data_IF_046955827718
#
_entry.id   IF_046955827718
#
_cell.length_a   1.000
_cell.length_b   1.000
_cell.length_c   1.000
_cell.angle_alpha   90.00
_cell.angle_beta   90.00
_cell.angle_gamma   90.00
#
_symmetry.space_group_name_H-M   'P 1'
#
loop_
_entity.id
_entity.type
_entity.pdbx_description
1 polymer ?
#
# COMPACT_ATOMS: atom_id res chain seq x y z
N UNK A 1 1.39 16.81 18.53
CA UNK A 1 1.49 15.90 17.59
C UNK A 1 2.62 15.34 17.60
N UNK A 2 3.41 13.99 18.62
CA UNK A 2 4.31 13.99 18.76
C UNK A 2 5.05 13.21 17.55
N UNK A 3 6.00 12.86 17.38
CA UNK A 3 6.56 12.26 16.40
C UNK A 3 6.24 10.67 16.16
N UNK A 4 6.09 9.97 17.35
CA UNK A 4 6.59 8.78 17.65
C UNK A 4 4.59 8.03 16.95
N UNK A 5 4.05 9.48 17.86
CA UNK A 5 2.23 8.94 16.88
C UNK A 5 1.86 9.50 15.10
N UNK A 6 3.21 9.90 14.65
CA UNK A 6 2.25 10.26 13.06
C UNK A 6 3.35 9.05 12.54
N UNK A 7 3.77 8.37 12.83
CA UNK A 7 4.70 7.18 12.12
C UNK A 7 4.01 5.73 11.86
N UNK A 8 2.76 5.11 12.95
CA UNK A 8 2.13 4.33 12.54
C UNK A 8 0.83 4.88 11.90
N UNK A 9 0.54 6.24 12.18
CA UNK A 9 -0.84 7.14 11.12
C UNK A 9 -0.47 6.85 9.62
N UNK A 10 1.08 7.39 9.22
CA UNK A 10 1.45 7.28 7.72
C UNK A 10 1.73 5.93 7.15
N UNK A 11 2.14 4.60 7.97
CA UNK A 11 2.35 3.61 7.09
C UNK A 11 0.69 3.09 7.68
N UNK A 12 -0.48 3.47 8.02
CA UNK A 12 -1.45 3.04 7.96
C UNK A 12 -2.20 3.83 6.32
N UNK A 13 -1.69 5.22 6.33
CA UNK A 13 -2.26 5.51 5.04
C UNK A 13 -1.65 5.30 4.13
N UNK A 14 -0.32 4.62 4.01
CA UNK A 14 0.44 4.39 2.82
C UNK A 14 -0.39 2.83 2.29
N UNK A 15 -0.67 2.13 3.28
CA UNK A 15 -1.20 0.79 3.11
C UNK A 15 -2.84 1.02 2.31
N UNK A 16 -3.59 1.88 3.26
CA UNK A 16 -4.84 1.75 2.17
C UNK A 16 -4.78 2.28 0.61
N UNK A 17 -3.59 3.71 0.57
CA UNK A 17 -3.34 4.29 -0.34
C UNK A 17 -2.72 3.69 -1.76
N UNK A 18 -1.89 2.73 -1.10
CA UNK A 18 -1.05 1.55 -2.12
C UNK A 18 -2.09 0.63 -2.72
N UNK A 19 -3.07 0.28 -1.75
CA UNK A 19 -4.26 -0.95 -2.06
C UNK A 19 -5.61 -0.46 -3.21
N UNK A 20 -5.68 0.94 -3.07
CA UNK A 20 -6.26 1.83 -3.27
C UNK A 20 -6.07 1.60 -5.03
N UNK A 21 -4.48 1.96 -5.27
CA UNK A 21 -3.57 1.79 -7.13
C UNK A 21 -4.09 0.28 -7.05
N UNK A 22 -3.14 -0.21 -6.36
CA UNK A 22 -3.36 -2.25 -6.78
C UNK A 22 -4.85 -2.41 -7.80
N UNK A 23 -5.86 -1.99 -6.47
CA UNK A 23 -7.47 -1.97 -7.42
C UNK A 23 -7.65 -1.43 -8.90
N UNK A 24 -7.39 -0.12 -9.06
CA UNK A 24 -7.08 0.51 -9.81
C UNK A 24 -6.59 0.11 -11.03
N UNK A 25 -4.71 -0.11 -11.07
CA UNK A 25 -4.42 -1.15 -11.83
C UNK A 25 -4.82 -2.26 -12.28
N UNK A 26 -5.82 -3.10 -11.62
CA UNK A 26 -6.37 -4.37 -12.19
C UNK A 26 -7.47 -3.74 -12.75
N UNK A 27 -8.20 -2.27 -12.52
CA UNK A 27 -9.45 -2.20 -13.27
C UNK A 27 -8.98 -1.56 -14.54
N UNK A 28 -8.10 -0.75 -14.67
CA UNK A 28 -6.97 -0.68 -16.08
C UNK A 28 -6.90 -2.20 -16.78
N UNK A 29 -6.69 -2.99 -16.09
CA UNK A 29 -5.75 -3.88 -17.03
C UNK A 29 -6.95 -4.73 -17.35
N UNK A 30 -8.56 -4.81 -17.07
CA UNK A 30 -9.68 -5.63 -17.24
C UNK A 30 -10.41 -5.01 -18.25
N UNK A 31 -10.12 -3.87 -18.09
CA UNK A 31 -10.77 -2.78 -19.48
C UNK A 31 -9.90 -2.92 -20.43
N UNK A 32 -8.72 -2.74 -20.24
CA UNK A 32 -7.81 -2.84 -21.74
C UNK A 32 -7.75 -3.91 -22.54
N UNK A 33 -7.84 -5.00 -21.64
CA UNK A 33 -8.22 -6.22 -22.16
C UNK A 33 -9.45 -7.04 -22.52
N UNK A 34 -10.64 -6.98 -21.56
CA UNK A 34 -11.86 -7.17 -22.10
C UNK A 34 -12.57 -6.27 -23.09
N UNK A 35 -12.18 -4.87 -22.94
CA UNK A 35 -13.23 -3.56 -23.88
C UNK A 35 -12.45 -3.63 -25.18
N UNK A 36 -11.01 -3.26 -24.87
CA UNK A 36 -10.17 -2.94 -26.11
C UNK A 36 -9.15 -3.76 -27.07
N UNK A 37 -9.45 -5.30 -26.33
CA UNK A 37 -8.63 -6.08 -26.71
C UNK A 37 -7.39 -5.81 -27.06
N UNK A 38 -6.59 -5.14 -26.62
CA UNK A 38 -5.18 -4.60 -25.94
C UNK A 38 -4.72 -4.86 -25.26
N UNK A 39 -3.36 -4.96 -25.18
CA UNK A 39 -2.79 -5.92 -23.93
C UNK A 39 -1.29 -4.84 -23.90
N UNK A 40 -1.82 -4.02 -23.08
CA UNK A 40 -0.85 -3.08 -22.12
C UNK A 40 -0.23 -3.57 -21.22
N UNK A 41 1.23 -3.59 -21.04
CA UNK A 41 1.69 -4.33 -19.61
C UNK A 41 1.81 -3.01 -18.39
N UNK A 42 1.83 -1.89 -18.86
CA UNK A 42 1.80 -0.68 -18.22
C UNK A 42 1.27 -1.01 -16.49
N UNK A 43 0.22 -1.48 -16.19
CA UNK A 43 -0.78 -1.71 -15.91
C UNK A 43 -0.01 -2.53 -14.68
N UNK A 44 0.42 -3.86 -14.83
CA UNK A 44 1.24 -4.70 -14.19
C UNK A 44 2.15 -3.87 -13.81
N UNK A 45 2.79 -3.14 -13.91
CA UNK A 45 4.38 -2.44 -13.87
C UNK A 45 3.75 -1.85 -12.02
N UNK A 46 2.49 -0.86 -13.01
CA UNK A 46 1.84 -0.18 -11.24
C UNK A 46 1.36 -1.18 -10.19
N UNK A 47 0.88 -2.17 -10.44
CA UNK A 47 0.33 -3.31 -9.56
C UNK A 47 1.70 -3.70 -8.91
N UNK A 48 2.39 -4.31 -9.41
CA UNK A 48 3.87 -5.02 -8.88
C UNK A 48 4.32 -3.88 -7.83
N UNK A 49 4.48 -2.75 -8.34
CA UNK A 49 5.51 -1.69 -7.94
C UNK A 49 4.66 -1.41 -6.60
N UNK A 50 3.27 -1.00 -6.47
CA UNK A 50 2.05 -0.87 -5.66
C UNK A 50 1.91 -1.97 -3.94
N UNK A 51 2.23 -2.54 -4.64
CA UNK A 51 1.97 -4.39 -4.04
C UNK A 51 3.41 -4.41 -3.39
N UNK A 52 4.64 -4.35 -3.44
CA UNK A 52 5.73 -4.01 -2.75
C UNK A 52 5.86 -2.95 -2.08
N UNK A 53 5.49 -1.78 -2.20
CA UNK A 53 5.26 -0.47 -1.13
C UNK A 53 3.79 -0.54 -0.10
N UNK A 54 3.21 -1.71 -0.57
CA UNK A 54 1.93 -2.24 0.46
C UNK A 54 2.31 -3.36 1.45
N UNK A 55 3.39 -4.33 0.97
CA UNK A 55 3.76 -5.22 1.68
C UNK A 55 4.86 -4.62 2.57
N UNK A 56 5.72 -3.90 2.38
CA UNK A 56 6.47 -2.84 3.22
C UNK A 56 5.79 -2.11 4.08
N UNK A 57 4.72 -1.22 3.64
CA UNK A 57 4.02 -0.45 4.22
C UNK A 57 3.29 -1.38 5.82
N UNK A 58 2.86 -2.92 5.54
CA UNK A 58 2.15 -3.19 6.61
C UNK A 58 3.13 -3.73 7.38
N UNK A 59 4.48 -4.11 7.35
CA UNK A 59 5.27 -4.51 7.76
C UNK A 59 5.70 -3.56 8.83
N UNK A 60 6.25 -2.18 8.46
CA UNK A 60 6.62 -0.92 9.01
C UNK A 60 5.09 -0.78 10.09
N UNK A 61 4.16 -0.93 9.40
CA UNK A 61 3.02 -0.55 10.72
C UNK A 61 2.97 -1.52 11.42
N UNK A 62 3.22 -2.50 11.29
CA UNK A 62 3.26 -3.76 12.29
C UNK A 62 4.40 -3.29 13.52
N UNK A 63 5.59 -3.01 12.92
CA UNK A 63 6.68 -2.79 13.59
C UNK A 63 6.75 -1.61 14.88
N UNK A 64 6.46 -0.33 14.16
CA UNK A 64 5.86 1.19 14.74
C UNK A 64 4.72 0.36 16.20
N UNK A 65 3.92 -0.36 15.58
CA UNK A 65 2.94 -0.36 16.71
C UNK A 65 3.33 -1.21 17.83
N UNK A 66 3.92 -2.49 17.66
CA UNK A 66 4.62 -2.88 18.30
C UNK A 66 5.64 -2.04 19.56
N UNK A 67 6.21 -1.39 18.93
CA UNK A 67 7.40 -0.21 19.46
C UNK A 67 6.32 0.97 20.59
N UNK A 68 5.15 1.46 19.85
CA UNK A 68 4.55 2.06 20.55
C UNK A 68 4.06 1.68 21.76
N UNK A 69 3.37 -0.25 22.01
CA UNK A 69 2.61 -0.69 22.94
C UNK A 69 4.13 -0.85 23.82
N UNK A 70 5.43 -1.34 23.86
CA UNK A 70 6.77 -1.52 24.47
C UNK A 70 6.60 -0.13 25.28
N UNK A 71 6.58 0.97 24.60
CA UNK A 71 6.99 2.28 25.33
C UNK A 71 6.40 2.82 26.07
N UNK A 72 4.43 2.38 25.85
CA UNK A 72 3.47 2.63 26.53
C UNK A 72 3.35 1.69 28.08
N UNK A 73 4.19 0.59 27.46
CA UNK A 73 4.39 -0.36 29.18
C UNK A 73 4.99 0.14 30.24
N UNK A 74 6.17 0.94 29.78
CA UNK A 74 7.45 1.37 30.56
C UNK A 74 6.88 3.12 31.35
#
# INVERSE_FOLDING_TARGET
MTKEKVYPTFWRFATYFTGFWILYGCYILIQDVVIKDHFDSQPLYLIGGMAIMFARSVQEYKRAKRHEEEVSEK
#
